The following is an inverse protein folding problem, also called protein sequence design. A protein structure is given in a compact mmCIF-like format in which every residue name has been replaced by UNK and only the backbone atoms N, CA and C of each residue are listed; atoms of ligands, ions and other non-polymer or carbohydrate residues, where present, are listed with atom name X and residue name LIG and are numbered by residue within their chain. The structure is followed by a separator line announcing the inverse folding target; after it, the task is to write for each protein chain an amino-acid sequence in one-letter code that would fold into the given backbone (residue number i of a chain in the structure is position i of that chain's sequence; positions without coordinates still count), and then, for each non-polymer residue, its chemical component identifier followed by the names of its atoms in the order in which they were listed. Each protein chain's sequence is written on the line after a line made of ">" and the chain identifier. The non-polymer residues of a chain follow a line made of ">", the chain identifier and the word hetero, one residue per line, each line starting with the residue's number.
data_IF_806734282175
#
_entry.id   IF_806734282175
#
_cell.length_a   1.000
_cell.length_b   1.000
_cell.length_c   1.000
_cell.angle_alpha   90.00
_cell.angle_beta   90.00
_cell.angle_gamma   90.00
#
_symmetry.space_group_name_H-M   'P 1'
#
loop_
_entity.id
_entity.type
_entity.pdbx_description
1 polymer ?
#
# COMPACT_ATOMS: atom_id res chain seq x y z
N UNK A 1 -37.94 -61.87 19.37
CA UNK A 1 -38.19 -61.23 18.58
C UNK A 1 -37.34 -59.84 18.67
N UNK A 2 -36.60 -59.21 18.85
CA UNK A 2 -35.67 -58.62 19.30
C UNK A 2 -35.63 -57.44 18.35
N UNK A 3 -36.75 -56.03 18.09
CA UNK A 3 -36.68 -55.08 17.33
C UNK A 3 -34.65 -54.27 17.49
N UNK A 4 -34.20 -54.03 16.77
CA UNK A 4 -33.20 -53.21 16.16
C UNK A 4 -33.95 -51.59 15.80
N UNK A 5 -33.32 -51.05 16.71
CA UNK A 5 -33.69 -49.03 16.89
C UNK A 5 -32.46 -48.65 15.38
N UNK A 6 -32.79 -48.27 14.69
CA UNK A 6 -31.71 -47.49 14.12
C UNK A 6 -31.43 -46.25 14.31
N UNK A 7 -30.09 -45.91 14.53
CA UNK A 7 -28.84 -45.01 15.59
C UNK A 7 -29.03 -44.03 14.41
N UNK A 8 -29.67 -42.89 13.82
CA UNK A 8 -29.80 -42.13 12.84
C UNK A 8 -28.60 -40.96 13.94
N UNK A 9 -27.60 -41.07 12.91
CA UNK A 9 -26.46 -40.59 12.74
C UNK A 9 -26.03 -39.37 12.34
N UNK A 10 -26.78 -38.22 13.18
CA UNK A 10 -27.01 -36.65 12.72
C UNK A 10 -25.34 -35.83 12.51
N UNK A 11 -25.37 -35.92 11.73
CA UNK A 11 -23.58 -35.05 11.07
C UNK A 11 -24.42 -33.76 11.19
N UNK A 12 -23.28 -33.00 12.49
CA UNK A 12 -23.50 -31.83 12.29
C UNK A 12 -22.09 -31.46 11.25
N UNK A 13 -22.75 -30.83 10.36
CA UNK A 13 -21.78 -29.94 9.44
C UNK A 13 -21.57 -28.77 10.30
N UNK A 14 -20.57 -28.77 11.13
CA UNK A 14 -20.30 -27.30 10.81
C UNK A 14 -19.08 -26.64 9.91
N UNK A 15 -20.33 -25.39 9.20
CA UNK A 15 -19.64 -24.64 8.33
C UNK A 15 -18.83 -23.54 9.16
N UNK A 16 -17.82 -23.92 8.83
CA UNK A 16 -16.68 -22.63 8.69
C UNK A 16 -17.41 -21.88 8.30
N UNK A 17 -18.21 -21.13 8.45
CA UNK A 17 -18.71 -19.83 7.95
C UNK A 17 -17.77 -18.59 8.21
N UNK A 18 -16.58 -18.28 7.50
CA UNK A 18 -16.10 -16.93 7.77
C UNK A 18 -17.09 -15.84 7.77
N UNK A 19 -17.34 -15.86 9.49
CA UNK A 19 -18.26 -14.51 9.63
C UNK A 19 -17.72 -13.29 8.93
N UNK A 20 -18.34 -12.53 7.61
CA UNK A 20 -17.38 -11.49 7.21
C UNK A 20 -18.00 -10.81 7.82
N UNK A 21 -16.65 -9.98 8.60
CA UNK A 21 -16.97 -8.38 9.51
C UNK A 21 -16.96 -7.47 7.94
N UNK A 22 -18.14 -6.52 8.13
CA UNK A 22 -18.04 -5.55 7.27
C UNK A 22 -16.90 -4.17 7.68
N UNK A 23 -15.83 -4.03 6.77
CA UNK A 23 -15.38 -2.58 7.45
C UNK A 23 -15.30 -1.59 6.37
N UNK A 24 -14.93 -0.41 7.20
CA UNK A 24 -15.17 0.73 6.16
C UNK A 24 -13.39 1.19 6.14
N UNK A 25 -13.20 1.66 4.96
CA UNK A 25 -11.85 1.54 4.51
C UNK A 25 -11.01 2.81 3.82
N UNK A 26 -10.42 3.15 3.61
CA UNK A 26 -9.97 4.29 2.23
C UNK A 26 -8.84 3.16 1.12
N UNK A 27 -9.35 2.66 0.02
CA UNK A 27 -8.81 2.76 -0.84
C UNK A 27 -8.31 3.65 -2.07
N UNK A 28 -7.21 2.98 -2.24
CA UNK A 28 -6.46 3.48 -3.31
C UNK A 28 -6.55 3.67 -4.89
N UNK A 29 -6.20 4.33 -5.65
CA UNK A 29 -6.03 3.86 -7.23
C UNK A 29 -5.46 4.78 -7.35
N UNK A 30 -4.69 4.30 -8.58
CA UNK A 30 -3.92 4.80 -9.44
C UNK A 30 -4.39 5.22 -10.98
N UNK A 31 -4.29 6.31 -11.96
CA UNK A 31 -4.79 6.28 -13.10
C UNK A 31 -4.24 5.46 -13.91
N UNK A 32 -3.32 4.66 -13.98
CA UNK A 32 -2.62 3.61 -15.05
C UNK A 32 -3.87 2.22 -14.47
N UNK A 33 -4.38 2.12 -13.55
CA UNK A 33 -5.37 1.14 -13.27
C UNK A 33 -6.13 0.38 -14.26
N UNK A 34 -5.08 -0.47 -14.82
CA UNK A 34 -5.50 -1.22 -16.34
C UNK A 34 -6.03 -2.64 -15.87
N UNK A 35 -5.81 -3.55 -14.39
CA UNK A 35 -6.36 -4.68 -14.02
C UNK A 35 -7.11 -4.43 -12.47
N UNK A 36 -7.91 -5.37 -12.33
CA UNK A 36 -8.77 -4.94 -11.32
C UNK A 36 -7.64 -5.36 -9.86
N UNK A 37 -6.37 -6.01 -10.35
CA UNK A 37 -5.49 -6.57 -9.23
C UNK A 37 -4.68 -5.74 -8.72
N UNK A 38 -4.63 -4.31 -9.86
CA UNK A 38 -3.03 -3.52 -9.55
C UNK A 38 -4.15 -2.42 -9.80
N UNK A 39 -4.93 -2.30 -9.00
CA UNK A 39 -5.53 -0.34 -8.63
C UNK A 39 -4.99 0.15 -7.89
N UNK A 40 -4.06 0.30 -7.46
CA UNK A 40 -3.24 1.21 -6.51
C UNK A 40 -1.60 0.82 -7.08
N UNK A 41 -1.53 0.57 -8.03
CA UNK A 41 -0.05 0.47 -8.35
C UNK A 41 0.07 1.46 -10.26
N UNK A 42 1.37 1.50 -9.99
CA UNK A 42 1.66 2.16 -11.22
C UNK A 42 3.13 1.76 -11.78
N UNK A 43 3.85 1.79 -12.93
CA UNK A 43 5.31 1.83 -13.04
C UNK A 43 6.38 2.91 -13.84
N UNK A 44 7.32 2.97 -13.41
CA UNK A 44 7.97 3.90 -13.82
C UNK A 44 9.61 2.74 -14.72
N UNK A 45 10.25 3.25 -15.79
CA UNK A 45 10.75 2.27 -16.84
C UNK A 45 12.07 1.80 -15.63
N UNK A 46 12.36 0.93 -16.37
CA UNK A 46 13.10 -0.38 -16.06
C UNK A 46 12.57 -1.47 -14.89
N UNK A 47 10.82 -1.54 -15.06
CA UNK A 47 10.04 -2.53 -14.14
C UNK A 47 10.31 -1.93 -12.55
N UNK A 48 10.37 -0.63 -12.50
CA UNK A 48 10.55 -0.32 -10.94
C UNK A 48 8.73 0.17 -11.27
N UNK A 49 7.94 -0.30 -9.66
CA UNK A 49 6.51 -0.57 -9.87
C UNK A 49 6.66 0.11 -8.63
N UNK A 50 5.48 0.97 -8.61
CA UNK A 50 4.82 1.78 -6.89
C UNK A 50 3.74 1.47 -6.83
N UNK A 51 3.33 0.96 -5.37
CA UNK A 51 1.62 0.48 -4.64
C UNK A 51 1.59 1.53 -3.63
N UNK A 52 0.64 1.60 -3.75
CA UNK A 52 -0.35 2.19 -2.55
C UNK A 52 -0.81 1.29 -1.44
N UNK A 53 -1.45 0.85 -0.21
CA UNK A 53 -1.81 0.09 0.67
C UNK A 53 -3.17 1.10 0.50
N UNK A 54 -4.28 -0.15 0.76
CA UNK A 54 -5.80 0.36 1.47
C UNK A 54 -5.50 0.49 3.09
N UNK A 55 -6.26 1.00 3.28
CA UNK A 55 -6.11 1.61 4.71
C UNK A 55 -7.41 1.34 5.43
N UNK A 56 -7.66 0.92 6.63
CA UNK A 56 -8.61 0.81 7.44
C UNK A 56 -8.30 1.63 8.26
N UNK A 57 -9.30 2.39 8.90
CA UNK A 57 -9.13 3.52 9.64
C UNK A 57 -8.93 3.32 11.35
N UNK A 58 -8.00 2.79 11.26
CA UNK A 58 -7.13 3.10 12.54
C UNK A 58 -7.01 4.05 13.36
N UNK A 59 -7.66 4.52 14.51
CA UNK A 59 -7.41 5.50 15.38
C UNK A 59 -5.85 5.04 15.97
N UNK A 60 -5.02 4.77 15.30
CA UNK A 60 -3.82 5.33 15.84
C UNK A 60 -3.41 6.54 16.52
N UNK A 61 -2.66 6.45 17.15
CA UNK A 61 -2.52 7.76 18.18
C UNK A 61 -1.57 8.54 16.85
N UNK A 62 -2.30 9.74 16.62
CA UNK A 62 -1.51 10.47 15.27
C UNK A 62 -2.17 10.41 14.42
N UNK A 63 -2.99 9.74 14.29
CA UNK A 63 -3.15 9.88 12.53
C UNK A 63 -3.47 8.61 11.66
N UNK A 64 -3.71 8.80 10.19
CA UNK A 64 -3.84 7.45 9.49
C UNK A 64 -2.75 7.29 9.10
N UNK A 65 -2.59 6.16 9.13
CA UNK A 65 -1.00 5.82 8.35
C UNK A 65 -1.32 4.65 7.24
N UNK A 66 -0.48 4.75 6.05
CA UNK A 66 -0.42 4.51 4.86
C UNK A 66 0.81 3.81 4.82
N UNK A 67 0.84 2.80 3.75
CA UNK A 67 1.67 2.40 2.98
C UNK A 67 2.22 2.54 1.40
N UNK A 68 3.39 2.99 1.13
CA UNK A 68 3.68 2.81 -0.18
C UNK A 68 4.83 1.97 -0.43
N UNK A 69 4.63 1.00 -0.88
CA UNK A 69 6.13 0.06 -2.01
C UNK A 69 6.41 0.38 -3.15
N UNK A 70 7.92 0.65 -2.92
CA UNK A 70 8.53 0.67 -4.21
C UNK A 70 9.06 -0.74 -4.26
N UNK A 71 9.00 -1.37 -5.60
CA UNK A 71 9.53 -2.86 -6.53
C UNK A 71 10.78 -2.22 -6.69
N UNK A 72 12.14 -2.50 -6.50
CA UNK A 72 12.77 -1.91 -7.68
C UNK A 72 14.02 -3.46 -7.97
N UNK A 73 13.81 -3.73 -9.13
CA UNK A 73 14.77 -4.68 -10.11
C UNK A 73 16.04 -4.95 -9.51
N UNK A 74 16.90 -6.02 -9.70
CA UNK A 74 18.11 -5.70 -9.66
C UNK A 74 18.65 -4.96 -10.52
N UNK A 75 19.83 -4.53 -10.25
CA UNK A 75 21.04 -3.55 -10.78
C UNK A 75 19.94 -1.61 -10.44
N UNK A 76 18.85 -2.10 -10.28
CA UNK A 76 18.36 -0.67 -10.27
C UNK A 76 18.47 0.52 -9.18
N UNK A 77 18.37 1.90 -9.43
CA UNK A 77 18.56 2.42 -8.84
C UNK A 77 17.68 4.02 -8.97
N UNK A 78 16.91 4.59 -7.82
CA UNK A 78 15.68 5.48 -7.95
C UNK A 78 16.52 6.63 -6.98
N UNK A 79 16.32 8.14 -7.48
CA UNK A 79 16.76 9.31 -6.53
C UNK A 79 15.48 9.70 -6.53
N UNK A 80 14.64 10.06 -5.24
CA UNK A 80 14.01 11.34 -5.17
C UNK A 80 13.83 12.82 -5.26
N UNK A 81 13.23 13.62 -6.01
CA UNK A 81 13.59 14.78 -6.10
C UNK A 81 13.39 15.28 -5.22
N UNK A 82 12.74 15.05 -4.06
CA UNK A 82 12.21 16.08 -2.82
C UNK A 82 11.50 14.55 -1.99
N UNK A 83 12.05 15.13 -0.69
CA UNK A 83 11.47 13.62 0.34
C UNK A 83 9.74 14.01 1.08
N UNK A 84 9.34 14.50 0.47
CA UNK A 84 7.86 14.89 0.58
C UNK A 84 7.08 14.06 -0.23
N UNK A 85 6.11 13.41 0.40
CA UNK A 85 4.44 12.81 0.30
C UNK A 85 3.65 14.00 0.53
N UNK A 86 3.36 14.36 -0.54
CA UNK A 86 2.23 15.21 -0.81
C UNK A 86 0.68 14.60 -0.38
N UNK A 87 0.13 15.10 0.57
CA UNK A 87 -1.67 14.92 0.66
C UNK A 87 -2.28 16.17 0.36
N UNK A 88 -3.12 16.29 -0.82
CA UNK A 88 -4.05 17.42 -1.39
C UNK A 88 -5.48 16.94 -1.62
N UNK A 89 -6.17 18.06 -1.19
CA UNK A 89 -7.94 17.70 -1.71
C UNK A 89 -7.90 17.02 -3.39
N UNK A 90 -8.80 16.62 -3.50
CA UNK A 90 -9.10 16.64 -5.29
C UNK A 90 -8.77 17.68 -5.93
N UNK A 91 -8.83 18.80 -5.76
CA UNK A 91 -8.70 20.34 -6.28
C UNK A 91 -7.09 20.69 -6.32
N UNK A 92 -6.32 19.80 -5.81
CA UNK A 92 -4.77 19.95 -5.82
C UNK A 92 -4.23 21.18 -4.70
N UNK A 93 -5.50 21.36 -3.69
CA UNK A 93 -5.36 21.88 -2.38
C UNK A 93 -4.39 21.44 -1.62
N UNK A 94 -3.22 21.62 -1.29
CA UNK A 94 -1.87 20.96 -0.05
C UNK A 94 -3.23 20.88 1.19
N UNK A 95 -3.10 19.71 1.51
CA UNK A 95 -4.08 19.50 3.55
C UNK A 95 -2.56 19.50 4.30
N UNK A 96 -1.61 18.74 3.99
CA UNK A 96 -0.41 18.21 4.76
C UNK A 96 1.34 17.47 3.99
N UNK A 97 2.36 17.26 3.95
CA UNK A 97 2.94 16.54 4.14
C UNK A 97 2.94 15.59 4.79
N UNK A 98 2.47 14.24 3.99
CA UNK A 98 2.53 13.09 5.57
C UNK A 98 4.14 12.85 5.27
N UNK A 99 4.28 12.12 7.01
CA UNK A 99 5.27 11.84 7.52
C UNK A 99 5.40 10.88 7.81
N UNK A 100 6.84 10.31 7.40
CA UNK A 100 7.55 9.13 7.06
C UNK A 100 8.14 8.76 8.69
N UNK A 101 6.96 7.80 8.96
CA UNK A 101 7.32 6.65 10.23
C UNK A 101 8.92 5.99 10.33
N UNK A 102 8.76 5.42 9.17
CA UNK A 102 9.89 4.32 9.08
C UNK A 102 10.06 3.98 7.63
N UNK A 103 10.93 3.23 6.76
CA UNK A 103 11.63 2.57 5.46
C UNK A 103 11.69 1.13 5.95
N UNK A 104 11.21 0.22 5.36
CA UNK A 104 11.76 -1.38 5.13
C UNK A 104 11.96 -1.42 4.24
N UNK A 105 13.70 -2.22 4.15
CA UNK A 105 14.21 -2.71 2.45
C UNK A 105 13.61 -4.27 2.66
N UNK A 106 13.16 -4.35 1.98
CA UNK A 106 12.70 -6.17 1.87
C UNK A 106 13.98 -7.01 0.38
N UNK A 107 14.92 -7.52 0.45
CA UNK A 107 15.29 -8.41 -0.94
C UNK A 107 14.56 -9.22 -0.44
N UNK A 108 13.90 -10.03 -2.01
CA UNK A 108 13.04 -11.19 -2.52
C UNK A 108 13.54 -12.07 -1.92
N UNK A 109 14.61 -12.79 -1.72
CA UNK A 109 14.85 -14.03 -0.74
C UNK A 109 15.60 -13.56 0.11
N UNK A 110 15.39 -12.29 1.08
CA UNK A 110 16.15 -11.39 2.25
C UNK A 110 15.22 -11.55 3.36
N UNK A 111 15.48 -11.60 4.85
CA UNK A 111 14.98 -11.10 6.12
C UNK A 111 14.51 -9.28 5.51
N UNK A 112 13.28 -8.90 6.02
CA UNK A 112 12.88 -7.39 5.85
C UNK A 112 13.77 -6.54 7.06
N UNK A 113 14.63 -5.38 6.48
CA UNK A 113 15.39 -4.57 7.50
C UNK A 113 14.90 -3.49 6.98
N UNK A 114 15.16 -2.37 8.54
CA UNK A 114 14.75 -1.29 8.88
C UNK A 114 15.76 -0.27 8.33
N UNK A 115 15.70 0.27 7.10
CA UNK A 115 16.85 1.38 7.10
C UNK A 115 16.30 2.45 7.67
N UNK A 116 17.65 2.98 8.40
CA UNK A 116 17.75 3.29 9.79
C UNK A 116 17.15 5.24 8.71
N UNK A 117 16.58 5.48 9.74
CA UNK A 117 16.36 7.37 9.16
C UNK A 117 16.94 8.18 10.57
N UNK A 118 18.34 8.28 10.25
CA UNK A 118 18.77 8.92 10.81
C UNK A 118 18.18 10.67 10.35
N UNK A 119 18.46 10.83 9.61
CA UNK A 119 18.90 12.64 8.84
C UNK A 119 17.53 12.75 8.09
N UNK A 120 16.42 11.80 7.74
CA UNK A 120 15.56 12.34 7.23
C UNK A 120 14.90 10.89 6.25
N UNK A 121 14.12 11.43 5.41
CA UNK A 121 13.59 10.26 4.39
C UNK A 121 14.77 9.76 3.08
N UNK A 122 15.00 8.68 3.11
CA UNK A 122 16.32 8.63 2.08
C UNK A 122 15.88 9.06 0.73
N UNK A 123 16.66 9.91 -0.19
CA UNK A 123 16.87 9.97 -0.99
C UNK A 123 16.88 9.13 -2.35
N UNK A 124 17.42 8.04 -2.01
CA UNK A 124 18.02 7.09 -2.52
C UNK A 124 17.58 5.47 -2.36
N UNK A 125 16.92 4.61 -3.42
CA UNK A 125 16.92 3.54 -3.18
C UNK A 125 18.02 2.67 -4.20
N UNK A 126 18.42 1.88 -3.68
CA UNK A 126 19.05 0.78 -4.26
C UNK A 126 18.51 -0.31 -4.22
N UNK A 127 18.67 -1.63 -5.18
CA UNK A 127 18.29 -2.73 -5.52
C UNK A 127 19.51 -3.69 -4.51
N UNK A 128 19.34 -4.74 -3.99
CA UNK A 128 20.39 -5.19 -2.78
C UNK A 128 21.03 -5.87 -3.31
N UNK A 129 22.45 -5.89 -3.68
CA UNK A 129 23.17 -7.27 -3.66
C UNK A 129 22.79 -7.76 -5.39
N UNK A 130 22.55 -9.61 -5.03
CA UNK A 130 22.29 -10.04 -6.24
C UNK A 130 20.59 -10.80 -6.12
N UNK A 131 19.78 -10.35 -5.37
CA UNK A 131 18.34 -10.23 -5.05
C UNK A 131 17.89 -10.22 -6.56
N UNK A 132 16.80 -10.83 -7.08
CA UNK A 132 15.91 -10.09 -8.28
C UNK A 132 15.00 -8.76 -7.82
N UNK A 133 14.72 -8.62 -7.11
CA UNK A 133 14.29 -7.17 -6.84
C UNK A 133 14.10 -7.51 -5.32
N UNK A 134 13.93 -5.61 -4.79
CA UNK A 134 14.17 -5.06 -3.40
C UNK A 134 13.00 -4.49 -3.30
N UNK A 135 11.86 -5.03 -2.52
CA UNK A 135 11.41 -3.99 -1.95
C UNK A 135 11.43 -2.97 -0.65
N UNK A 136 11.04 -1.81 -1.22
CA UNK A 136 11.02 -0.46 0.01
C UNK A 136 9.64 -0.08 0.41
N UNK A 137 9.80 -0.34 1.83
CA UNK A 137 7.84 -0.14 2.33
C UNK A 137 7.82 1.41 2.87
N UNK A 138 7.78 2.20 2.43
CA UNK A 138 7.67 3.77 3.34
C UNK A 138 6.27 3.19 4.17
N UNK A 139 6.07 3.48 5.61
CA UNK A 139 5.34 3.54 6.25
C UNK A 139 5.01 4.96 6.46
N UNK A 140 3.93 5.91 6.51
CA UNK A 140 3.53 7.33 5.89
C UNK A 140 2.37 7.27 7.42
N UNK A 141 2.91 8.40 8.01
CA UNK A 141 1.24 8.73 8.53
C UNK A 141 0.66 10.16 8.50
N UNK A 142 0.03 10.28 8.27
CA UNK A 142 -1.13 11.68 7.84
C UNK A 142 -1.97 12.14 9.54
N UNK A 143 -1.44 13.33 9.60
CA UNK A 143 -2.10 13.59 10.69
C UNK A 143 -3.66 14.29 10.79
N UNK A 144 -4.47 14.13 11.33
CA UNK A 144 -5.81 15.40 11.85
C UNK A 144 -6.75 14.14 10.86
N UNK A 145 -8.13 14.98 10.48
CA UNK A 145 -9.28 14.00 10.04
C UNK A 145 -8.97 14.40 8.31
N UNK A 146 -9.15 13.20 7.36
CA UNK A 146 -9.45 12.99 6.63
C UNK A 146 -10.26 13.34 5.86
N UNK A 147 -10.95 13.92 4.54
CA UNK A 147 -11.79 14.16 3.95
C UNK A 147 -12.24 12.56 3.15
N UNK A 148 -13.42 12.43 2.80
CA UNK A 148 -14.13 11.16 2.59
C UNK A 148 -13.04 10.44 0.52
N UNK A 149 -12.52 11.79 0.67
CA UNK A 149 -11.30 11.75 -1.03
C UNK A 149 -9.81 12.30 -0.33
N UNK A 150 -9.56 12.00 -0.80
CA UNK A 150 -7.80 13.02 -1.26
C UNK A 150 -6.83 12.24 -2.07
N UNK A 151 -5.64 12.97 -2.54
CA UNK A 151 -4.74 12.40 -2.87
C UNK A 151 -3.74 12.43 -2.41
N UNK A 152 -2.60 11.37 -2.23
CA UNK A 152 -1.10 10.73 -2.20
C UNK A 152 -0.62 11.52 -2.95
N UNK A 153 0.63 12.80 -3.02
CA UNK A 153 1.22 12.40 -4.79
C UNK A 153 3.08 11.59 -3.90
N UNK A 154 3.33 10.82 -4.09
CA UNK A 154 4.50 10.82 -3.54
C UNK A 154 5.86 11.43 -4.59
N UNK A 155 6.87 11.74 -4.28
CA UNK A 155 8.32 12.63 -4.55
C UNK A 155 8.13 12.03 -6.21
N UNK A 156 8.43 12.71 -6.76
CA UNK A 156 8.87 12.08 -8.35
C UNK A 156 10.51 11.63 -8.41
N UNK A 157 10.51 10.93 -9.45
CA UNK A 157 11.91 10.18 -8.96
C UNK A 157 12.71 10.17 -10.01
N UNK A 158 13.93 10.37 -10.10
CA UNK A 158 15.09 10.71 -10.75
C UNK A 158 15.63 8.97 -11.24
N UNK A 159 15.51 8.43 -12.79
CA UNK A 159 15.95 7.12 -13.03
C UNK A 159 16.94 6.93 -14.08
N UNK A 160 18.43 7.08 -13.72
CA UNK A 160 19.57 7.22 -15.04
C UNK A 160 19.73 8.40 -15.48
N UNK A 161 19.75 9.30 -14.35
CA UNK A 161 19.56 10.79 -14.67
C UNK A 161 18.00 11.72 -15.32
N UNK A 162 17.42 11.26 -15.68
CA UNK A 162 16.40 11.77 -15.90
C UNK A 162 14.69 11.54 -15.20
N UNK A 163 14.52 12.97 -14.74
CA UNK A 163 13.47 13.10 -13.91
C UNK A 163 11.76 12.44 -14.54
N UNK A 164 11.36 11.72 -13.71
CA UNK A 164 9.86 11.33 -13.97
C UNK A 164 9.05 11.71 -12.94
N UNK A 165 7.96 12.11 -13.21
CA UNK A 165 6.62 12.37 -12.87
C UNK A 165 5.77 11.35 -11.66
N UNK A 166 5.68 11.94 -10.61
CA UNK A 166 4.91 10.53 -9.95
C UNK A 166 3.99 10.45 -10.11
N UNK A 167 2.86 9.35 -9.88
CA UNK A 167 1.34 9.43 -10.49
C UNK A 167 0.39 9.25 -9.03
N UNK A 168 -0.57 9.91 -9.12
CA UNK A 168 -0.70 10.24 -7.96
C UNK A 168 -2.06 9.32 -7.56
N UNK A 169 -1.97 9.02 -6.10
CA UNK A 169 -2.92 7.73 -5.84
C UNK A 169 -4.37 8.92 -5.00
N UNK A 170 -5.13 8.52 -6.06
CA UNK A 170 -6.51 8.81 -5.29
C UNK A 170 -7.24 8.01 -4.41
N UNK A 171 -7.10 8.26 -2.85
CA UNK A 171 -7.66 7.67 -1.63
C UNK A 171 -9.32 8.03 -1.71
N UNK A 172 -10.40 7.03 -1.92
CA UNK A 172 -11.70 6.68 -1.41
C UNK A 172 -12.08 6.11 -0.28
N UNK A 173 -13.08 6.56 0.40
CA UNK A 173 -13.54 6.30 1.78
C UNK A 173 -14.73 4.97 1.28
N UNK A 174 -14.75 3.76 1.43
CA UNK A 174 -15.79 2.84 1.17
C UNK A 174 -16.28 2.61 2.50
N UNK A 175 -17.84 2.61 2.28
CA UNK A 175 -18.41 2.20 3.45
C UNK A 175 -18.99 0.83 3.51
N UNK A 176 -18.35 -0.17 4.14
CA UNK A 176 -18.65 -1.44 3.70
C UNK A 176 -18.68 -2.60 2.77
N UNK A 177 -17.36 -2.40 2.23
CA UNK A 177 -17.00 -3.05 1.04
C UNK A 177 -15.81 -4.34 1.35
N UNK A 178 -16.61 -5.25 0.30
CA UNK A 178 -15.27 -6.62 0.41
C UNK A 178 -13.85 -6.72 -0.67
N UNK A 179 -14.17 -5.69 -1.73
CA UNK A 179 -13.67 -5.40 -2.56
C UNK A 179 -12.06 -4.32 -2.25
N UNK A 180 -11.04 -5.28 -2.40
CA UNK A 180 -9.85 -4.44 -2.16
C UNK A 180 -9.27 -4.96 -3.67
N UNK A 181 -8.32 -4.10 -4.06
CA UNK A 181 -7.67 -3.76 -5.10
C UNK A 181 -8.25 -3.58 -6.53
N UNK A 182 -9.59 -3.01 -6.22
CA UNK A 182 -10.33 -2.93 -8.07
C UNK A 182 -9.96 -1.84 -8.47
N UNK A 183 -10.10 -1.96 -9.61
CA UNK A 183 -9.82 -0.36 -10.19
C UNK A 183 -11.35 -0.09 -10.50
N UNK A 184 -12.07 0.96 -10.14
CA UNK A 184 -13.24 2.02 -10.43
C UNK A 184 -12.70 3.32 -10.88
#
# INVERSE_FOLDING_TARGET
>A
MRKAAPLALLLAVAGCGDTYTPASLYQATSPDCSTPVDADTFEFPRGITVAATTVLPQPAEGGMEIGINYMLPRTTQVHFATAHFQVTEPKGRLIENATVLSVYQRPTNGKPEIVEIVHGVPLALFAVGTSDATQFRYRLIIKGKMPKRFDLIPPDVIIGGKRYVSRTFTYRWFEDKQAYGMCH
#
